data_IF_761637437067
#
_entry.id   IF_761637437067
#
_cell.length_a   1.000
_cell.length_b   1.000
_cell.length_c   1.000
_cell.angle_alpha   90.00
_cell.angle_beta   90.00
_cell.angle_gamma   90.00
#
_symmetry.space_group_name_H-M   'P 1'
#
loop_
_entity.id
_entity.type
_entity.pdbx_description
1 polymer ?
#
# COMPACT_ATOMS: atom_id res chain seq x y z
N UNK A 1 42.63 16.81 34.13
CA UNK A 1 43.05 16.44 32.91
C UNK A 1 41.15 16.81 32.25
N UNK A 2 41.22 17.99 31.21
CA UNK A 2 39.84 18.03 30.51
C UNK A 2 39.75 17.37 29.51
N UNK A 3 38.70 16.79 29.16
CA UNK A 3 37.96 15.97 28.22
C UNK A 3 36.63 17.44 27.75
N UNK A 4 37.04 18.05 26.84
CA UNK A 4 35.83 18.45 26.04
C UNK A 4 35.14 17.82 25.44
N UNK A 5 33.75 17.80 25.07
CA UNK A 5 32.71 17.39 24.44
C UNK A 5 31.69 18.48 23.86
N UNK A 6 32.45 18.77 22.30
CA UNK A 6 32.13 19.27 21.33
C UNK A 6 30.51 18.92 20.61
N UNK A 7 29.23 19.65 21.26
CA UNK A 7 28.13 18.87 20.34
C UNK A 7 27.98 20.27 19.34
N UNK A 8 28.19 19.85 18.17
CA UNK A 8 27.83 20.27 16.80
C UNK A 8 26.72 20.48 16.40
N UNK A 9 25.94 21.51 16.43
CA UNK A 9 24.30 21.46 16.16
C UNK A 9 24.45 21.78 14.80
N UNK A 10 23.43 20.79 14.23
CA UNK A 10 23.54 20.39 12.93
C UNK A 10 22.13 21.58 12.36
N UNK A 11 22.62 22.38 11.96
CA UNK A 11 21.29 23.44 11.35
C UNK A 11 20.95 22.80 9.80
N UNK A 12 19.03 23.00 10.33
CA UNK A 12 18.24 22.35 9.21
C UNK A 12 17.70 23.05 8.92
N UNK A 13 18.32 23.53 7.66
CA UNK A 13 17.92 24.81 6.42
C UNK A 13 17.93 23.87 5.26
N UNK A 14 17.19 24.10 4.64
CA UNK A 14 16.90 24.40 3.10
C UNK A 14 17.31 22.64 2.74
N UNK A 15 16.34 22.02 2.35
CA UNK A 15 16.03 20.79 1.35
C UNK A 15 14.70 21.20 0.38
N UNK A 16 14.70 21.85 -0.86
CA UNK A 16 14.13 21.97 -2.07
C UNK A 16 13.89 20.52 -2.44
N UNK A 17 12.96 20.22 -2.87
CA UNK A 17 12.16 19.11 -3.84
C UNK A 17 13.46 18.40 -4.57
N UNK A 18 13.66 17.10 -3.65
CA UNK A 18 14.30 15.88 -4.77
C UNK A 18 12.91 14.76 -5.12
N UNK A 19 12.13 14.73 -5.77
CA UNK A 19 11.58 13.72 -6.30
C UNK A 19 12.38 12.68 -6.28
N UNK A 20 12.76 11.67 -5.31
CA UNK A 20 13.17 10.54 -5.39
C UNK A 20 12.10 9.45 -5.90
N UNK A 21 12.27 9.31 -7.28
CA UNK A 21 11.43 7.88 -7.37
C UNK A 21 11.99 6.62 -7.00
N UNK A 22 11.89 6.09 -5.61
CA UNK A 22 11.95 5.05 -5.15
C UNK A 22 11.40 3.96 -5.74
N UNK A 23 12.25 3.21 -6.36
CA UNK A 23 11.84 1.77 -6.81
C UNK A 23 12.07 0.56 -5.78
N UNK A 24 11.30 0.13 -4.96
CA UNK A 24 11.13 -0.67 -4.14
C UNK A 24 11.54 -1.18 -3.04
N UNK A 25 10.46 -1.63 -1.75
CA UNK A 25 10.71 -2.33 -0.51
C UNK A 25 10.00 -1.96 0.17
N UNK A 26 9.11 -2.78 1.06
CA UNK A 26 8.01 -3.10 1.83
C UNK A 26 8.61 -1.84 2.98
N UNK A 27 9.95 -1.71 3.25
CA UNK A 27 10.23 -1.16 4.47
C UNK A 27 10.15 0.50 4.36
N UNK A 28 10.08 1.11 2.88
CA UNK A 28 9.51 2.64 2.66
C UNK A 28 8.18 2.86 2.84
N UNK A 29 7.07 2.00 3.14
CA UNK A 29 6.06 2.39 3.32
C UNK A 29 5.63 3.17 4.42
N UNK A 30 5.99 2.97 5.36
CA UNK A 30 5.91 3.60 6.68
C UNK A 30 6.34 5.28 6.26
N UNK A 31 7.80 5.40 6.18
CA UNK A 31 7.90 6.76 5.58
C UNK A 31 7.34 7.03 4.23
N UNK A 32 6.57 6.77 3.50
CA UNK A 32 5.70 7.27 2.52
C UNK A 32 4.75 6.99 2.92
N UNK A 33 3.62 6.94 4.31
CA UNK A 33 2.79 7.08 5.04
C UNK A 33 2.58 8.47 5.58
N UNK A 34 4.02 8.97 6.10
CA UNK A 34 3.82 10.57 6.49
C UNK A 34 3.24 11.39 5.00
N UNK A 35 3.41 11.22 4.12
CA UNK A 35 2.82 12.09 2.58
C UNK A 35 1.68 11.78 2.35
N UNK A 36 0.67 12.76 2.95
CA UNK A 36 -0.67 11.82 2.45
C UNK A 36 -1.11 12.08 1.53
N UNK A 37 -0.16 12.55 0.32
CA UNK A 37 -0.43 12.72 -1.57
C UNK A 37 0.08 11.57 -1.89
N UNK A 38 1.23 10.33 -0.87
CA UNK A 38 1.58 10.00 -1.58
C UNK A 38 1.03 8.18 -1.13
N UNK A 39 0.46 9.01 0.43
CA UNK A 39 -0.22 7.70 0.83
C UNK A 39 -1.52 7.41 -0.18
N UNK A 40 -2.06 8.54 -0.49
CA UNK A 40 -3.74 8.44 -1.46
C UNK A 40 -3.26 7.71 -2.93
N UNK A 41 -1.77 7.87 -3.28
CA UNK A 41 -1.63 6.96 -4.64
C UNK A 41 -1.23 6.24 -4.43
N UNK A 42 -0.61 5.11 -3.24
CA UNK A 42 -0.11 4.10 -3.02
C UNK A 42 -1.39 3.44 -2.68
N UNK A 43 -2.72 3.96 -2.03
CA UNK A 43 -4.29 3.19 -1.78
C UNK A 43 -4.82 3.11 -3.36
N UNK A 44 -4.86 4.12 -3.95
CA UNK A 44 -5.41 3.84 -5.76
C UNK A 44 -4.68 2.68 -6.48
N UNK A 45 -3.12 2.45 -6.72
CA UNK A 45 -2.26 1.80 -7.24
C UNK A 45 -2.87 0.36 -6.62
N UNK A 46 -2.46 -0.24 -5.58
CA UNK A 46 -3.46 -1.42 -4.77
C UNK A 46 -4.89 -1.34 -4.94
N UNK A 47 -5.98 -0.29 -4.99
CA UNK A 47 -6.84 -0.60 -5.61
C UNK A 47 -7.20 -0.96 -6.81
N UNK A 48 -6.67 -0.50 -7.52
CA UNK A 48 -6.81 -0.61 -9.02
C UNK A 48 -6.21 -2.24 -9.26
N UNK A 49 -5.06 -2.58 -9.12
CA UNK A 49 -4.13 -3.58 -9.18
C UNK A 49 -5.86 -5.09 -8.21
N UNK A 50 -6.23 -4.80 -7.53
CA UNK A 50 -7.10 -5.75 -6.65
C UNK A 50 -8.15 -5.38 -7.80
N UNK A 51 -8.85 -4.26 -8.37
CA UNK A 51 -10.11 -4.95 -8.89
C UNK A 51 -9.70 -4.90 -10.52
N UNK A 52 -8.61 -4.74 -11.30
CA UNK A 52 -8.17 -5.81 -11.87
C UNK A 52 -7.42 -7.22 -11.81
N UNK A 53 -7.21 -7.55 -10.73
CA UNK A 53 -7.00 -9.19 -10.27
C UNK A 53 -8.32 -9.69 -10.56
N UNK A 54 -8.93 -9.08 -9.67
CA UNK A 54 -10.41 -9.49 -9.68
C UNK A 54 -11.13 -9.57 -10.98
N UNK A 55 -11.08 -8.54 -11.82
CA UNK A 55 -12.10 -9.11 -13.15
C UNK A 55 -11.39 -9.86 -13.84
N UNK A 56 -10.03 -10.12 -13.96
CA UNK A 56 -9.26 -11.17 -14.92
C UNK A 56 -9.46 -13.07 -13.99
N UNK A 57 -9.71 -12.50 -12.31
CA UNK A 57 -10.00 -14.09 -11.80
C UNK A 57 -10.84 -14.59 -11.49
N UNK A 58 -12.21 -14.05 -12.15
CA UNK A 58 -13.69 -14.39 -12.50
C UNK A 58 -13.75 -15.20 -13.47
N UNK A 59 -12.95 -14.93 -14.59
CA UNK A 59 -13.15 -16.07 -15.80
C UNK A 59 -12.30 -17.42 -15.39
N UNK A 60 -11.29 -17.12 -14.86
CA UNK A 60 -10.47 -18.38 -14.53
C UNK A 60 -11.12 -18.90 -13.58
N UNK A 61 -11.90 -18.71 -12.69
CA UNK A 61 -12.69 -19.52 -11.60
C UNK A 61 -13.90 -20.51 -12.36
N UNK A 62 -14.51 -19.58 -13.20
CA UNK A 62 -15.63 -20.29 -13.76
C UNK A 62 -15.20 -21.26 -14.24
N UNK A 63 -13.90 -20.95 -15.43
CA UNK A 63 -13.61 -22.20 -16.04
C UNK A 63 -13.16 -23.48 -15.46
N UNK A 64 -12.48 -23.13 -14.17
CA UNK A 64 -11.65 -24.07 -13.53
C UNK A 64 -12.66 -24.89 -13.26
N UNK A 65 -11.88 -26.38 -13.21
CA UNK A 65 -12.75 -27.50 -12.68
C UNK A 65 -13.92 -27.35 -11.64
N UNK A 66 -13.20 -26.36 -9.86
CA UNK A 66 -13.50 -26.07 -9.44
C UNK A 66 -14.65 -25.41 -8.83
N UNK A 67 -14.58 -24.25 -9.84
CA UNK A 67 -15.79 -23.48 -10.16
C UNK A 67 -16.85 -23.94 -11.02
N UNK A 68 -16.45 -25.02 -12.18
CA UNK A 68 -17.34 -25.98 -12.26
C UNK A 68 -18.10 -26.33 -11.01
N UNK A 69 -17.78 -27.49 -10.55
CA UNK A 69 -17.92 -28.30 -9.20
C UNK A 69 -19.10 -27.46 -8.42
N UNK A 70 -18.36 -26.65 -8.05
CA UNK A 70 -19.51 -25.33 -7.25
C UNK A 70 -20.65 -24.82 -7.61
N UNK A 71 -20.84 -24.29 -9.26
CA UNK A 71 -22.04 -23.94 -9.53
C UNK A 71 -22.49 -24.24 -10.22
N UNK A 72 -22.16 -26.25 -10.61
CA UNK A 72 -22.89 -27.16 -11.02
C UNK A 72 -23.32 -26.88 -12.54
N UNK A 73 -22.21 -25.58 -13.08
CA UNK A 73 -22.58 -26.09 -14.53
C UNK A 73 -21.60 -25.98 -15.13
N UNK A 74 -22.08 -27.00 -16.82
CA UNK A 74 -20.65 -27.16 -17.52
C UNK A 74 -21.01 -26.30 -18.62
N UNK A 75 -20.14 -25.36 -18.10
CA UNK A 75 -19.60 -24.27 -19.39
C UNK A 75 -19.02 -25.18 -20.89
N UNK A 76 -19.39 -24.20 -21.79
CA UNK A 76 -18.84 -24.92 -23.55
C UNK A 76 -17.30 -23.89 -23.49
N UNK A 77 -16.70 -25.07 -24.01
CA UNK A 77 -15.34 -24.80 -24.15
C UNK A 77 -14.93 -22.84 -25.10
N UNK A 78 -14.14 -22.34 -24.81
CA UNK A 78 -14.02 -20.71 -24.10
C UNK A 78 -13.84 -20.78 -26.08
N UNK A 79 -12.68 -21.43 -26.20
CA UNK A 79 -12.49 -21.29 -27.49
C UNK A 79 -12.26 -22.52 -28.41
N UNK A 80 -12.34 -22.22 -29.73
CA UNK A 80 -12.81 -23.13 -30.71
C UNK A 80 -11.22 -24.00 -31.44
N UNK A 81 -10.38 -24.00 -30.05
CA UNK A 81 -9.37 -24.72 -30.26
C UNK A 81 -9.13 -26.22 -30.12
N UNK A 82 -10.31 -26.78 -30.15
CA UNK A 82 -10.16 -27.87 -29.60
C UNK A 82 -9.65 -29.26 -30.39
N UNK A 83 -8.89 -28.82 -31.65
CA UNK A 83 -7.78 -29.63 -32.44
C UNK A 83 -6.22 -30.08 -31.72
N UNK A 84 -5.80 -28.89 -31.30
CA UNK A 84 -4.59 -28.77 -30.33
C UNK A 84 -4.68 -29.12 -29.14
N UNK A 85 -5.68 -29.59 -28.18
CA UNK A 85 -5.50 -29.42 -26.85
C UNK A 85 -7.04 -30.31 -26.21
N UNK A 86 -7.02 -31.01 -25.70
CA UNK A 86 -8.10 -32.35 -25.49
C UNK A 86 -8.70 -31.72 -24.23
N UNK A 87 -8.55 -30.57 -23.38
CA UNK A 87 -9.55 -30.10 -22.56
C UNK A 87 -10.17 -28.30 -23.40
N UNK A 88 -10.60 -28.78 -24.75
CA UNK A 88 -10.99 -27.73 -25.18
C UNK A 88 -10.61 -25.94 -25.41
N UNK A 89 -9.31 -25.73 -24.80
CA UNK A 89 -8.22 -24.30 -24.47
C UNK A 89 -8.34 -24.45 -23.11
N UNK A 90 -9.17 -24.86 -21.97
CA UNK A 90 -9.60 -24.02 -21.13
C UNK A 90 -8.65 -23.96 -20.22
N UNK A 91 -7.46 -25.00 -20.20
CA UNK A 91 -6.14 -24.86 -19.85
C UNK A 91 -5.24 -23.27 -20.21
N UNK A 92 -5.43 -23.19 -21.84
CA UNK A 92 -4.67 -22.47 -22.14
C UNK A 92 -5.54 -21.06 -22.48
N UNK A 93 -6.48 -21.07 -21.83
CA UNK A 93 -6.83 -19.53 -21.60
C UNK A 93 -7.03 -19.24 -20.09
N UNK A 94 -6.75 -20.05 -19.29
CA UNK A 94 -6.35 -19.76 -17.98
C UNK A 94 -4.90 -19.92 -17.05
N UNK A 95 -4.10 -20.19 -18.43
CA UNK A 95 -2.47 -20.03 -18.36
C UNK A 95 -2.63 -18.22 -19.01
N UNK A 96 -3.02 -18.17 -19.45
CA UNK A 96 -2.82 -17.07 -20.25
C UNK A 96 -3.38 -16.01 -19.11
N UNK A 97 -4.95 -15.93 -18.84
CA UNK A 97 -5.16 -14.98 -17.85
C UNK A 97 -4.47 -14.95 -16.27
N UNK A 98 -3.93 -16.39 -16.24
CA UNK A 98 -3.20 -16.32 -14.47
C UNK A 98 -2.05 -15.69 -14.89
N UNK A 99 -1.30 -15.68 -16.68
CA UNK A 99 0.02 -14.60 -16.28
C UNK A 99 -0.13 -13.60 -16.24
N UNK A 100 -1.16 -13.00 -17.06
CA UNK A 100 -1.58 -11.40 -16.23
C UNK A 100 -2.26 -11.07 -15.51
N UNK A 101 -2.62 -12.07 -14.20
CA UNK A 101 -2.75 -11.36 -13.14
C UNK A 101 -1.26 -11.81 -12.00
N UNK A 102 -0.44 -12.79 -12.28
CA UNK A 102 0.34 -12.87 -11.76
C UNK A 102 1.69 -11.90 -12.19
N UNK A 103 1.85 -11.85 -13.08
CA UNK A 103 3.00 -10.84 -13.68
C UNK A 103 2.75 -9.28 -13.87
N UNK A 104 1.30 -9.31 -13.94
CA UNK A 104 1.07 -7.71 -13.97
C UNK A 104 0.66 -7.26 -12.58
N UNK A 105 -0.69 -7.64 -11.57
CA UNK A 105 -1.28 -6.95 -10.35
C UNK A 105 0.05 -7.86 -9.73
N UNK A 106 0.47 -9.25 -9.51
CA UNK A 106 1.15 -10.02 -8.86
C UNK A 106 2.87 -9.45 -8.58
N UNK A 107 3.14 -8.42 -9.67
CA UNK A 107 4.39 -8.23 -9.69
C UNK A 107 5.22 -7.47 -8.57
N UNK A 108 4.29 -6.94 -7.64
CA UNK A 108 4.78 -6.16 -6.57
C UNK A 108 5.12 -7.13 -5.36
N UNK A 109 4.38 -8.64 -5.36
CA UNK A 109 5.12 -9.89 -4.41
C UNK A 109 6.00 -10.42 -5.35
N UNK A 110 6.13 -10.65 -6.22
CA UNK A 110 7.90 -11.17 -6.90
C UNK A 110 8.68 -10.49 -6.88
N UNK A 111 8.58 -9.27 -7.07
CA UNK A 111 9.47 -8.25 -6.87
C UNK A 111 10.35 -8.06 -5.16
N UNK A 112 8.95 -7.73 -4.43
CA UNK A 112 9.43 -7.71 -2.51
C UNK A 112 9.75 -8.96 -2.39
N UNK A 113 9.57 -10.33 -3.17
CA UNK A 113 10.08 -11.15 -2.33
C UNK A 113 11.70 -11.46 -2.48
N UNK A 114 12.02 -10.88 -4.23
CA UNK A 114 13.35 -10.95 -4.49
C UNK A 114 14.51 -10.22 -3.95
N UNK A 115 13.60 -8.55 -3.69
CA UNK A 115 14.38 -7.67 -2.76
C UNK A 115 14.74 -8.16 -1.36
N UNK A 116 13.15 -9.16 -0.53
CA UNK A 116 13.89 -9.55 0.98
C UNK A 116 14.28 -10.48 1.15
N UNK A 117 14.77 -11.35 -0.09
CA UNK A 117 15.58 -12.88 -0.32
C UNK A 117 17.18 -12.06 -0.22
N UNK A 118 17.14 -10.68 -1.33
CA UNK A 118 18.65 -9.89 -1.44
C UNK A 118 18.82 -9.50 0.03
N UNK A 119 17.67 -9.22 0.54
CA UNK A 119 18.63 -9.03 2.04
C UNK A 119 18.01 -9.87 3.31
N UNK A 120 18.12 -10.57 2.99
CA UNK A 120 18.48 -12.14 4.01
C UNK A 120 17.16 -11.87 4.92
N UNK A 121 15.90 -11.55 4.44
CA UNK A 121 15.11 -10.79 5.28
C UNK A 121 13.96 -11.90 4.99
N UNK A 122 13.00 -12.93 5.78
CA UNK A 122 11.77 -13.48 5.22
C UNK A 122 10.87 -12.41 5.55
N UNK A 123 10.34 -11.82 4.81
CA UNK A 123 9.03 -11.32 4.78
C UNK A 123 7.37 -12.22 4.09
N UNK A 124 6.76 -11.06 4.33
CA UNK A 124 5.06 -11.89 4.10
C UNK A 124 5.28 -11.94 2.79
N UNK A 125 6.08 -11.14 1.89
CA UNK A 125 6.04 -11.10 0.38
C UNK A 125 6.74 -12.56 0.18
N UNK A 126 8.05 -12.83 0.36
CA UNK A 126 8.35 -14.06 0.19
C UNK A 126 7.27 -15.58 0.29
N UNK A 127 6.73 -15.34 1.33
CA UNK A 127 5.71 -16.89 1.35
C UNK A 127 4.68 -16.74 0.35
N UNK A 128 4.40 -15.53 0.01
CA UNK A 128 3.08 -14.88 -1.32
C UNK A 128 3.78 -15.46 -3.07
N UNK A 129 4.62 -15.05 -2.75
CA UNK A 129 5.24 -15.24 -3.99
C UNK A 129 5.52 -16.60 -4.36
N UNK A 130 6.37 -17.13 -3.27
CA UNK A 130 6.60 -18.98 -3.11
C UNK A 130 5.59 -19.45 -3.52
N UNK A 131 4.39 -19.16 -2.84
CA UNK A 131 2.68 -19.97 -3.03
C UNK A 131 2.54 -19.68 -4.38
N UNK A 132 2.35 -18.32 -4.58
CA UNK A 132 1.81 -18.28 -5.83
C UNK A 132 2.42 -18.75 -7.12
N UNK A 133 4.12 -18.69 -7.17
CA UNK A 133 4.92 -19.22 -8.31
C UNK A 133 5.12 -20.88 -7.93
N UNK A 134 4.49 -21.67 -6.85
CA UNK A 134 4.74 -22.78 -6.63
C UNK A 134 3.37 -23.02 -7.43
N UNK A 135 2.45 -22.86 -7.17
CA UNK A 135 0.82 -23.23 -7.86
C UNK A 135 0.87 -22.88 -9.67
N UNK A 136 1.30 -21.77 -9.87
CA UNK A 136 1.44 -21.48 -11.51
C UNK A 136 2.83 -22.19 -12.13
N UNK A 137 3.72 -22.87 -11.71
CA UNK A 137 4.60 -23.34 -12.39
C UNK A 137 4.43 -24.19 -12.83
N UNK A 138 3.47 -25.05 -11.52
CA UNK A 138 3.14 -26.35 -11.34
C UNK A 138 2.21 -26.64 -12.34
N UNK A 139 1.48 -25.61 -12.57
CA UNK A 139 -0.01 -25.53 -13.77
C UNK A 139 0.17 -25.49 -15.15
N UNK A 140 1.54 -24.49 -15.06
CA UNK A 140 2.00 -24.40 -16.61
C UNK A 140 2.76 -25.56 -17.25
N UNK A 141 3.57 -26.01 -16.27
CA UNK A 141 4.09 -27.73 -16.22
C UNK A 141 3.21 -28.41 -16.88
N UNK A 142 2.03 -28.70 -16.36
CA UNK A 142 0.95 -29.29 -16.53
C UNK A 142 0.38 -29.34 -17.86
N UNK A 143 0.18 -28.20 -18.28
CA UNK A 143 -0.33 -27.44 -19.73
C UNK A 143 0.39 -27.63 -20.62
N UNK A 144 2.00 -27.69 -20.45
CA UNK A 144 2.95 -27.64 -21.53
C UNK A 144 3.20 -28.90 -21.76
N UNK A 145 3.39 -30.05 -20.98
CA UNK A 145 3.93 -31.40 -21.08
C UNK A 145 2.77 -31.85 -20.97
N UNK A 146 2.09 -32.20 -22.40
CA UNK A 146 0.92 -33.24 -22.88
C UNK A 146 0.54 -34.50 -22.20
N UNK A 147 2.02 -35.22 -21.81
CA UNK A 147 1.64 -36.78 -21.28
C UNK A 147 1.49 -36.03 -19.56
N UNK A 148 1.62 -35.52 -19.12
CA UNK A 148 1.10 -35.29 -17.86
C UNK A 148 -0.19 -34.65 -17.31
N UNK A 149 -0.34 -36.15 -16.92
CA UNK A 149 -2.48 -36.15 -16.84
C UNK A 149 -2.90 -35.67 -15.11
N UNK A 150 -3.28 -34.56 -14.96
CA UNK A 150 -3.57 -33.75 -13.45
C UNK A 150 -4.01 -32.73 -13.71
N UNK A 151 -4.72 -32.53 -12.64
CA UNK A 151 -5.38 -30.83 -12.69
C UNK A 151 -4.60 -29.65 -12.47
N UNK A 152 -4.78 -28.64 -13.03
CA UNK A 152 -4.44 -27.04 -12.66
C UNK A 152 -4.77 -26.27 -11.90
N UNK A 153 -3.67 -25.58 -11.53
CA UNK A 153 -3.88 -24.49 -10.11
C UNK A 153 -3.91 -23.90 -10.22
N UNK A 154 -4.50 -22.77 -11.79
CA UNK A 154 -4.13 -21.28 -12.10
C UNK A 154 -5.07 -20.59 -11.11
N UNK A 155 -6.66 -20.86 -10.89
CA UNK A 155 -6.93 -20.32 -10.23
C UNK A 155 -6.61 -19.85 -8.79
N UNK A 156 -5.99 -21.34 -8.48
CA UNK A 156 -5.51 -20.96 -6.62
C UNK A 156 -4.58 -19.76 -6.73
N UNK A 157 -3.46 -19.62 -8.03
CA UNK A 157 -2.67 -18.94 -7.89
C UNK A 157 -2.86 -17.40 -8.12
N UNK A 158 -4.11 -17.01 -9.05
CA UNK A 158 -4.99 -16.13 -9.00
C UNK A 158 -5.82 -15.57 -8.34
N UNK A 159 -6.74 -16.56 -7.60
CA UNK A 159 -6.86 -16.08 -6.10
C UNK A 159 -6.61 -15.61 -4.85
N UNK A 160 -5.09 -16.58 -4.82
CA UNK A 160 -4.32 -15.52 -3.98
C UNK A 160 -3.53 -14.68 -3.98
N UNK A 161 -3.40 -14.25 -5.48
CA UNK A 161 -3.14 -12.84 -5.84
C UNK A 161 -4.38 -11.55 -5.47
N UNK A 162 -5.37 -12.32 -6.14
CA UNK A 162 -6.39 -11.31 -5.49
C UNK A 162 -6.57 -11.19 -4.31
N UNK A 163 -6.57 -12.03 -3.28
CA UNK A 163 -7.06 -11.95 -1.90
C UNK A 163 -6.03 -11.35 -1.30
N UNK A 164 -4.75 -10.94 -1.45
CA UNK A 164 -3.44 -10.58 -1.16
C UNK A 164 -3.61 -9.04 -1.45
N UNK A 165 -4.07 -8.89 -2.54
CA UNK A 165 -4.11 -7.69 -2.94
C UNK A 165 -5.45 -6.66 -2.46
N UNK A 166 -6.50 -7.56 -2.01
CA UNK A 166 -7.72 -7.29 -1.29
C UNK A 166 -7.12 -6.82 0.23
N UNK A 167 -6.79 -7.52 0.83
CA UNK A 167 -5.91 -7.79 2.18
C UNK A 167 -5.09 -6.18 2.82
N UNK A 168 -4.11 -5.91 1.26
CA UNK A 168 -3.05 -4.87 1.17
C UNK A 168 -3.92 -3.63 1.46
N UNK A 169 -4.94 -3.70 0.43
CA UNK A 169 -5.85 -2.55 -0.20
C UNK A 169 -6.95 -1.96 0.89
N UNK A 170 -7.12 -2.79 2.01
CA UNK A 170 -8.15 -2.54 3.10
C UNK A 170 -7.05 -2.29 4.23
N UNK A 171 -6.10 -2.78 4.03
CA UNK A 171 -4.56 -2.37 5.43
C UNK A 171 -4.69 -0.90 5.09
N UNK A 172 -4.14 -0.44 3.94
CA UNK A 172 -3.75 1.08 3.72
C UNK A 172 -5.15 1.78 3.82
N UNK A 173 -5.99 1.42 3.51
CA UNK A 173 -7.36 2.12 3.49
C UNK A 173 -7.67 2.34 5.27
N UNK A 174 -7.13 1.16 6.11
CA UNK A 174 -7.67 1.37 7.24
C UNK A 174 -6.52 2.87 8.03
N UNK A 175 -5.52 2.30 8.05
CA UNK A 175 -4.32 2.42 8.22
C UNK A 175 -4.22 4.40 7.80
N UNK A 176 -4.99 4.77 6.83
CA UNK A 176 -4.93 6.23 6.42
C UNK A 176 -5.92 7.11 7.50
N UNK A 177 -7.29 5.93 7.32
CA UNK A 177 -8.70 6.82 8.14
C UNK A 177 -7.84 7.39 9.46
N UNK A 178 -7.08 6.30 10.33
CA UNK A 178 -6.61 6.63 11.80
C UNK A 178 -5.42 8.13 11.49
N UNK A 179 -4.93 8.24 10.86
CA UNK A 179 -3.98 9.17 10.65
C UNK A 179 -4.85 10.41 9.88
N UNK A 180 -5.61 10.86 9.06
CA UNK A 180 -6.72 11.59 8.82
C UNK A 180 -7.21 12.25 10.19
N UNK A 181 -7.82 11.52 10.82
CA UNK A 181 -8.85 11.51 12.11
C UNK A 181 -7.57 12.46 13.00
N UNK A 182 -6.16 11.77 13.76
CA UNK A 182 -5.38 12.56 13.74
C UNK A 182 -5.12 13.90 13.59
N UNK A 183 -5.07 14.40 12.44
CA UNK A 183 -4.51 15.38 11.30
C UNK A 183 -5.80 16.31 11.82
N UNK A 184 -7.12 15.64 11.62
CA UNK A 184 -7.99 16.59 12.12
C UNK A 184 -7.76 17.16 13.78
N UNK A 185 -7.34 16.95 14.59
CA UNK A 185 -7.02 16.98 15.83
C UNK A 185 -5.77 18.55 15.96
N UNK A 186 -4.77 17.84 14.84
CA UNK A 186 -3.70 18.91 14.83
C UNK A 186 -4.26 19.98 14.41
N UNK A 187 -5.01 20.31 13.23
CA UNK A 187 -5.61 21.07 12.60
C UNK A 187 -6.39 22.00 13.32
N UNK A 188 -6.76 21.57 14.78
CA UNK A 188 -7.50 22.50 15.99
C UNK A 188 -6.75 23.50 15.87
N UNK A 189 -5.29 23.56 16.22
CA UNK A 189 -4.00 24.20 16.59
C UNK A 189 -3.78 25.56 15.47
N UNK A 190 -3.96 26.48 15.48
CA UNK A 190 -3.49 27.75 14.60
C UNK A 190 -2.21 27.49 14.43
N UNK A 191 -1.32 28.01 13.36
CA UNK A 191 -0.22 27.91 13.13
C UNK A 191 1.07 28.59 13.12
N UNK A 192 -0.46 30.25 13.71
CA UNK A 192 0.21 31.33 14.34
C UNK A 192 -0.42 31.56 15.66
N UNK A 193 -0.09 32.68 16.68
CA UNK A 193 -0.64 33.24 17.60
C UNK A 193 -0.11 34.75 17.34
N UNK A 194 -0.41 35.63 17.90
CA UNK A 194 -0.27 36.75 18.00
C UNK A 194 -0.05 36.99 20.06
N UNK A 195 1.43 37.07 20.24
CA UNK A 195 1.45 37.93 21.21
C UNK A 195 1.97 39.07 21.47
N UNK A 196 1.89 39.21 22.97
CA UNK A 196 2.43 40.85 23.62
C UNK A 196 3.91 40.42 24.24
N UNK A 197 5.08 40.99 23.45
CA UNK A 197 6.30 41.46 24.06
C UNK A 197 6.84 42.29 23.90
N UNK A 198 7.31 43.33 25.22
CA UNK A 198 7.87 44.28 25.04
C UNK A 198 6.76 45.67 24.78
N UNK A 199 5.82 45.13 25.41
CA UNK A 199 4.43 45.96 24.68
C UNK A 199 4.10 46.23 23.41
N UNK A 200 4.71 45.42 22.72
CA UNK A 200 4.24 45.64 21.10
C UNK A 200 3.71 44.20 20.74
N UNK A 201 2.45 44.10 19.66
CA UNK A 201 2.12 42.84 19.60
C UNK A 201 2.50 42.40 17.96
N UNK A 202 3.49 41.38 18.37
CA UNK A 202 3.69 40.46 17.48
C UNK A 202 3.36 38.96 16.66
N UNK A 203 3.18 38.06 15.89
CA UNK A 203 3.00 37.38 15.17
C UNK A 203 4.08 36.71 15.02
N UNK A 204 3.78 35.17 16.11
CA UNK A 204 4.68 34.13 15.86
C UNK A 204 4.36 33.17 15.83
N UNK A 205 4.90 32.08 14.86
CA UNK A 205 4.33 30.49 14.64
C UNK A 205 4.41 29.66 16.56
N UNK A 206 3.01 29.08 16.41
CA UNK A 206 2.52 28.35 17.89
C UNK A 206 3.50 27.61 18.60
N UNK A 207 4.60 27.18 17.41
CA UNK A 207 5.50 26.69 18.39
C UNK A 207 6.76 27.23 19.22
N UNK A 208 7.04 28.37 18.79
CA UNK A 208 7.72 29.20 19.44
C UNK A 208 6.82 30.59 20.59
N UNK A 209 6.05 29.75 21.33
CA UNK A 209 5.32 30.63 22.64
C UNK A 209 5.81 30.55 23.58
N UNK A 210 6.10 30.89 24.62
CA UNK A 210 7.07 30.46 25.53
C UNK A 210 6.21 30.76 26.72
N UNK A 211 6.70 29.83 27.83
CA UNK A 211 5.76 30.24 29.08
C UNK A 211 6.20 31.84 29.32
N UNK A 212 5.02 32.44 30.47
CA UNK A 212 4.83 33.52 30.98
C UNK A 212 4.11 34.56 29.32
N UNK A 213 4.15 34.09 28.10
CA UNK A 213 3.84 34.70 26.69
C UNK A 213 2.46 34.95 27.15
N UNK A 214 1.83 36.74 27.05
CA UNK A 214 0.56 36.91 27.26
C UNK A 214 0.10 36.92 25.23
N UNK A 215 -0.79 36.13 25.70
CA UNK A 215 -1.68 35.61 23.53
C UNK A 215 -2.98 36.50 24.04
N UNK A 216 -2.92 37.32 22.40
CA UNK A 216 -4.22 37.92 22.35
C UNK A 216 -5.34 37.13 21.55
N UNK A 217 -6.50 36.40 21.88
CA UNK A 217 -7.23 35.98 21.42
C UNK A 217 -8.45 36.83 21.05
N UNK A 218 -9.25 37.24 19.93
CA UNK A 218 -10.14 37.59 19.38
C UNK A 218 -11.27 36.59 19.61
N UNK A 219 -12.79 37.40 19.68
CA UNK A 219 -14.16 36.01 19.40
C UNK A 219 -13.50 36.00 17.52
N UNK A 220 -13.84 34.40 17.62
CA UNK A 220 -13.68 33.81 16.45
C UNK A 220 -11.79 33.22 15.97
N UNK A 221 -10.87 33.53 17.13
CA UNK A 221 -9.98 33.21 16.94
C UNK A 221 -9.75 31.40 17.82
N UNK A 222 -9.02 30.65 17.33
CA UNK A 222 -8.37 29.59 17.54
C UNK A 222 -7.31 29.36 19.05
N UNK A 223 -7.71 28.95 19.76
CA UNK A 223 -6.82 28.66 20.81
C UNK A 223 -5.56 28.37 20.85
N UNK A 224 -4.06 28.83 20.88
CA UNK A 224 -3.23 27.89 20.30
C UNK A 224 -2.65 27.15 21.67
N UNK A 225 -2.58 27.15 22.37
CA UNK A 225 -2.23 26.70 23.50
C UNK A 225 -2.67 26.86 24.72
N UNK A 226 -2.91 25.74 25.73
CA UNK A 226 -3.21 26.12 26.99
C UNK A 226 -2.77 27.11 27.94
N UNK A 227 -3.37 27.90 28.79
CA UNK A 227 -3.55 29.08 29.59
C UNK A 227 -4.72 29.45 30.31
N UNK A 228 -4.02 30.56 31.22
CA UNK A 228 -4.99 31.23 31.84
C UNK A 228 -5.28 32.65 31.60
N UNK A 229 -6.81 32.91 31.80
CA UNK A 229 -7.54 34.37 31.38
C UNK A 229 -6.87 35.37 32.33
N UNK A 230 -6.04 35.99 31.83
CA UNK A 230 -5.47 37.46 32.23
C UNK A 230 -6.37 38.27 32.33
N UNK A 231 -7.22 38.91 31.68
CA UNK A 231 -8.18 39.77 30.74
C UNK A 231 -9.40 39.44 29.85
N UNK A 232 -10.50 39.70 30.42
CA UNK A 232 -11.53 39.39 29.77
C UNK A 232 -12.57 38.65 30.04
N UNK A 233 -13.36 37.92 29.45
CA UNK A 233 -14.32 37.23 29.59
C UNK A 233 -14.18 35.32 29.08
#
# INVERSE_FOLDING_TARGET
KKSHNNHSCHDHSAHAGHVVKSKGGHHDHASAMADPAMAKQMEKEMRIGFILSLLLTIPIVLYSSLGQKILGVNLPAPLPVSLAFPDGGVNLLSLLLASLVVFWPGWIFISGSYYALKKRTLDMSVLIATGVLAAYIYSFAMTIFAGLKGETFFEAAAMLVTFVLFGHWMEMRSRRGTSDALRALFDLVPPQAKVIRNNLEIVIPSSEIRHNDIIIIKPGDKIPVDGIITEGE
#
